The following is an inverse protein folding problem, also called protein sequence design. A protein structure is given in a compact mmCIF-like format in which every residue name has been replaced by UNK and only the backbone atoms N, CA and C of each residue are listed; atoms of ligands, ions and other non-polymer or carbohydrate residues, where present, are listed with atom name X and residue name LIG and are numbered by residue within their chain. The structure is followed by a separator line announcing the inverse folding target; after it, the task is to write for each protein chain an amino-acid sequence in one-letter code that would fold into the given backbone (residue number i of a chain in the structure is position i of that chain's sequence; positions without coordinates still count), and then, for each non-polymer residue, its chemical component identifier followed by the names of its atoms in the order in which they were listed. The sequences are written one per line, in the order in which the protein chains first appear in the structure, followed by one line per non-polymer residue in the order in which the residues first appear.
data_IF_312967812572
#
_entry.id   IF_312967812572
#
_cell.length_a   1.000
_cell.length_b   1.000
_cell.length_c   1.000
_cell.angle_alpha   90.00
_cell.angle_beta   90.00
_cell.angle_gamma   90.00
#
_symmetry.space_group_name_H-M   'P 1'
#
loop_
_entity.id
_entity.type
_entity.pdbx_description
1 polymer ?
#
# COMPACT_ATOMS: atom_id res chain seq x y z
N UNK A 1 24.71 38.00 9.35
CA UNK A 1 24.31 37.54 10.34
C UNK A 1 22.48 37.48 9.76
N UNK A 2 21.96 38.64 9.62
CA UNK A 2 20.45 38.49 9.09
C UNK A 2 20.28 37.99 7.20
N UNK A 3 21.39 38.65 6.87
CA UNK A 3 21.12 37.53 5.45
C UNK A 3 21.39 36.39 5.21
N UNK A 4 22.20 35.98 5.70
CA UNK A 4 22.72 34.40 5.55
C UNK A 4 21.44 33.61 6.83
N UNK A 5 21.07 33.77 7.10
CA UNK A 5 19.40 33.59 7.90
C UNK A 5 18.70 33.33 6.81
N UNK A 6 18.11 34.38 6.18
CA UNK A 6 17.20 34.89 5.46
C UNK A 6 17.64 33.67 4.19
N UNK A 7 18.81 33.88 3.78
CA UNK A 7 18.90 32.59 2.58
C UNK A 7 18.89 31.31 2.89
N UNK A 8 19.28 30.97 4.73
CA UNK A 8 18.93 29.63 4.72
C UNK A 8 17.57 29.20 5.14
N UNK A 9 16.74 30.31 5.63
CA UNK A 9 15.26 30.28 5.35
C UNK A 9 14.70 30.04 4.05
N UNK A 10 14.78 30.78 3.34
CA UNK A 10 14.19 30.32 1.83
C UNK A 10 14.54 29.05 1.49
N UNK A 11 15.75 28.42 1.58
CA UNK A 11 16.60 27.18 0.60
C UNK A 11 15.49 26.13 1.55
N UNK A 12 15.17 26.13 3.26
CA UNK A 12 13.80 25.32 3.33
C UNK A 12 13.00 25.68 3.32
N UNK A 13 11.94 26.57 3.37
CA UNK A 13 10.76 26.83 2.64
C UNK A 13 10.26 26.11 1.30
N UNK A 14 11.50 26.48 0.43
CA UNK A 14 11.42 25.67 -1.46
C UNK A 14 11.59 24.32 -1.25
N UNK A 15 12.31 23.99 -0.49
CA UNK A 15 12.53 22.32 0.23
C UNK A 15 11.25 21.90 0.40
N UNK A 16 10.39 22.51 1.39
CA UNK A 16 9.20 22.12 2.22
C UNK A 16 8.00 22.00 1.20
N UNK A 17 7.86 22.76 0.33
CA UNK A 17 7.05 23.58 -0.81
C UNK A 17 7.14 22.71 -1.92
N UNK A 18 8.37 21.81 -2.42
CA UNK A 18 8.55 20.81 -3.07
C UNK A 18 8.27 19.42 -2.63
N UNK A 19 8.20 19.25 -1.43
CA UNK A 19 7.87 18.20 -0.52
C UNK A 19 6.12 18.13 -0.22
N UNK A 20 5.91 19.45 -0.04
CA UNK A 20 4.47 19.34 -0.30
C UNK A 20 3.39 18.68 -1.44
N UNK A 21 3.87 19.53 -2.58
CA UNK A 21 4.06 19.39 -3.70
C UNK A 21 3.97 18.10 -4.21
N UNK A 22 4.66 17.54 -3.75
CA UNK A 22 4.91 15.54 -4.16
C UNK A 22 3.71 15.22 -3.59
N UNK A 23 3.93 15.37 -2.15
CA UNK A 23 3.40 14.64 -1.11
C UNK A 23 1.67 15.03 -1.95
N UNK A 24 0.90 16.11 -2.08
CA UNK A 24 -0.06 16.17 -3.00
C UNK A 24 -0.32 15.61 -3.91
N UNK A 25 0.36 15.18 -4.83
CA UNK A 25 0.76 14.25 -6.16
C UNK A 25 0.35 13.21 -5.74
N UNK A 26 1.10 12.30 -4.83
CA UNK A 26 0.99 10.96 -4.62
C UNK A 26 -0.23 10.91 -3.46
N UNK A 27 -0.75 11.73 -3.03
CA UNK A 27 -2.12 11.04 -1.72
C UNK A 27 -3.05 11.12 -2.78
N UNK A 28 -3.73 11.08 -3.93
CA UNK A 28 -4.81 10.90 -4.46
C UNK A 28 -4.70 9.73 -5.61
N UNK A 29 -3.46 9.35 -5.64
CA UNK A 29 -2.86 7.75 -6.11
C UNK A 29 -3.02 6.91 -5.65
N UNK A 30 -2.70 7.31 -3.77
CA UNK A 30 -2.34 5.76 -3.38
C UNK A 30 -3.73 5.95 -3.21
N UNK A 31 -4.81 6.61 -2.58
CA UNK A 31 -6.05 6.81 -2.29
C UNK A 31 -7.26 6.22 -3.32
N UNK A 32 -6.30 6.53 -4.18
CA UNK A 32 -7.04 5.19 -5.24
C UNK A 32 -7.12 4.28 -5.39
N UNK A 33 -5.66 3.54 -5.34
CA UNK A 33 -4.70 1.98 -5.51
C UNK A 33 -6.00 1.47 -3.79
N UNK A 34 -5.71 1.96 -2.78
CA UNK A 34 -6.29 1.41 -1.57
C UNK A 34 -7.76 1.77 -1.78
N UNK A 35 -8.63 1.95 -2.22
CA UNK A 35 -9.87 2.23 -2.39
C UNK A 35 -10.08 1.05 -3.72
N UNK A 36 -9.73 0.95 -4.59
CA UNK A 36 -9.42 0.14 -5.67
C UNK A 36 -9.31 -1.05 -4.71
N UNK A 37 -8.65 -1.47 -4.54
CA UNK A 37 -7.94 -2.69 -3.58
C UNK A 37 -8.80 -2.92 -2.67
N UNK A 38 -9.32 -2.40 -1.69
CA UNK A 38 -10.06 -2.87 -0.74
C UNK A 38 -11.73 -3.02 -1.26
N UNK A 39 -11.92 -2.19 -2.47
CA UNK A 39 -13.35 -2.67 -3.14
C UNK A 39 -13.27 -3.73 -3.89
N UNK A 40 -12.25 -4.35 -3.94
CA UNK A 40 -12.12 -5.74 -4.78
C UNK A 40 -12.34 -6.95 -3.49
N UNK A 41 -11.30 -6.52 -2.42
CA UNK A 41 -11.58 -7.50 -1.93
C UNK A 41 -13.09 -7.77 -0.40
N UNK A 42 -13.74 -6.48 -0.62
CA UNK A 42 -15.03 -6.07 0.22
C UNK A 42 -16.25 -6.81 -0.35
N UNK A 43 -15.52 -6.95 -1.96
CA UNK A 43 -17.19 -7.14 -2.59
C UNK A 43 -17.67 -8.93 -2.89
N UNK A 44 -16.86 -9.71 -2.29
CA UNK A 44 -16.96 -10.78 -2.31
C UNK A 44 -17.94 -11.85 -3.27
N UNK A 45 -18.80 -10.90 -3.83
CA UNK A 45 -20.40 -11.93 -4.82
C UNK A 45 -19.85 -11.34 -6.04
N UNK A 46 -19.25 -10.41 -6.68
CA UNK A 46 -19.68 -9.87 -8.27
C UNK A 46 -18.62 -10.07 -8.89
N UNK A 47 -17.98 -11.28 -8.82
CA UNK A 47 -16.95 -12.25 -9.23
C UNK A 47 -16.44 -11.26 -10.53
N UNK A 48 -17.28 -11.51 -11.99
CA UNK A 48 -16.80 -11.12 -13.42
C UNK A 48 -16.76 -9.68 -13.97
N UNK A 49 -17.63 -8.68 -13.14
CA UNK A 49 -17.85 -7.41 -13.72
C UNK A 49 -16.91 -6.43 -12.75
N UNK A 50 -16.61 -6.86 -11.07
CA UNK A 50 -15.94 -6.64 -10.31
C UNK A 50 -14.32 -6.05 -10.33
N UNK A 51 -14.08 -7.80 -11.27
CA UNK A 51 -12.73 -7.95 -11.45
C UNK A 51 -12.11 -7.03 -13.05
N UNK A 52 -12.97 -7.28 -13.64
CA UNK A 52 -12.66 -6.68 -15.20
C UNK A 52 -12.57 -4.91 -15.09
N UNK A 53 -13.54 -4.11 -14.06
CA UNK A 53 -13.13 -2.86 -13.39
C UNK A 53 -11.65 -2.71 -13.18
N UNK A 54 -11.51 -3.88 -12.12
CA UNK A 54 -9.98 -3.57 -11.55
C UNK A 54 -8.64 -3.87 -11.72
N UNK A 55 -9.19 -4.65 -13.24
CA UNK A 55 -8.17 -4.33 -14.36
C UNK A 55 -7.79 -3.54 -15.35
N UNK A 56 -9.05 -2.82 -15.38
CA UNK A 56 -8.62 -1.41 -15.98
C UNK A 56 -8.51 -0.36 -14.99
N UNK A 57 -8.70 -0.56 -14.05
CA UNK A 57 -7.84 1.03 -12.83
C UNK A 57 -6.93 0.72 -12.65
N UNK A 58 -6.40 -0.42 -12.52
CA UNK A 58 -5.05 -0.97 -12.14
C UNK A 58 -4.40 -0.69 -13.19
N UNK A 59 -4.83 -0.68 -14.82
CA UNK A 59 -4.03 -0.39 -15.50
C UNK A 59 -3.40 0.79 -16.28
N UNK A 60 -4.75 1.79 -15.86
CA UNK A 60 -4.63 3.44 -14.97
C UNK A 60 -3.69 3.97 -14.19
N UNK A 61 -3.73 3.11 -13.20
CA UNK A 61 -2.88 3.37 -11.82
C UNK A 61 -1.52 3.28 -11.62
N UNK A 62 -1.32 2.13 -12.79
CA UNK A 62 0.25 1.35 -12.70
C UNK A 62 1.50 2.61 -13.22
N UNK A 63 1.33 3.22 -14.49
CA UNK A 63 2.14 4.61 -14.70
C UNK A 63 2.09 5.71 -13.84
N UNK A 64 1.31 6.47 -13.10
CA UNK A 64 1.28 7.09 -11.97
C UNK A 64 2.18 6.70 -10.70
N UNK A 65 1.64 5.29 -10.50
CA UNK A 65 2.46 4.37 -9.26
C UNK A 65 3.80 4.93 -9.94
N UNK A 66 4.65 4.51 -11.06
CA UNK A 66 5.79 4.21 -11.33
C UNK A 66 6.52 5.76 -11.23
N UNK A 67 5.99 6.52 -11.74
CA UNK A 67 5.59 7.76 -11.78
C UNK A 67 6.09 8.61 -10.19
N UNK A 68 4.92 8.73 -9.26
CA UNK A 68 5.04 9.55 -8.01
C UNK A 68 5.50 8.62 -6.99
N UNK A 69 5.04 6.52 -7.18
CA UNK A 69 5.92 5.85 -5.86
C UNK A 69 6.64 6.08 -5.42
N UNK A 70 7.50 5.95 -3.67
CA UNK A 70 8.41 5.24 -3.77
C UNK A 70 9.13 3.86 -3.71
N UNK A 71 10.00 3.88 -4.13
CA UNK A 71 10.78 2.42 -4.43
C UNK A 71 10.37 1.15 -3.20
N UNK A 72 10.01 1.47 -2.05
CA UNK A 72 9.58 0.45 -1.41
C UNK A 72 7.89 0.72 -1.51
N UNK A 73 7.39 1.41 -1.62
CA UNK A 73 5.69 0.74 -2.40
C UNK A 73 6.10 0.32 -3.57
N UNK A 74 6.60 0.21 -4.44
CA UNK A 74 6.92 -0.14 -5.85
C UNK A 74 6.98 -1.55 -5.71
N UNK A 75 8.09 -1.90 -5.09
CA UNK A 75 8.65 -3.20 -4.49
C UNK A 75 7.50 -4.01 -3.86
N UNK A 76 6.83 -3.26 -3.24
CA UNK A 76 5.57 -4.66 -2.04
C UNK A 76 4.60 -4.47 -3.39
N UNK A 77 4.18 -3.72 -3.76
CA UNK A 77 3.05 -3.46 -5.16
C UNK A 77 3.11 -4.73 -6.11
N UNK A 78 5.12 -4.35 -6.35
CA UNK A 78 5.33 -5.73 -7.32
C UNK A 78 4.82 -7.25 -6.54
N UNK A 79 5.60 -7.42 -5.24
CA UNK A 79 5.43 -8.36 -4.79
C UNK A 79 3.82 -8.59 -4.24
N UNK A 80 3.30 -8.12 -4.05
CA UNK A 80 1.91 -8.73 -3.64
C UNK A 80 0.80 -8.80 -5.16
N UNK A 81 1.30 -8.04 -6.60
CA UNK A 81 1.16 -8.87 -7.75
C UNK A 81 1.42 -9.66 -8.25
N UNK A 82 2.54 -10.44 -7.87
CA UNK A 82 3.24 -11.74 -7.66
C UNK A 82 2.27 -13.10 -7.26
N UNK A 83 2.15 -12.11 -6.06
CA UNK A 83 1.45 -13.46 -4.76
C UNK A 83 0.44 -13.64 -5.22
N UNK A 84 -0.48 -12.47 -5.83
CA UNK A 84 -2.02 -12.81 -6.04
C UNK A 84 -2.23 -14.23 -7.39
N UNK A 85 -1.07 -13.45 -8.41
CA UNK A 85 -0.94 -13.96 -9.99
C UNK A 85 -0.62 -15.72 -9.71
N UNK A 86 0.29 -15.74 -8.71
CA UNK A 86 0.78 -17.07 -8.35
C UNK A 86 0.05 -17.69 -7.72
N UNK A 87 -1.18 -17.26 -7.10
CA UNK A 87 -2.10 -18.65 -6.18
C UNK A 87 -3.20 -19.28 -6.55
N UNK A 88 -2.97 -20.33 -6.09
CA UNK A 88 -3.76 -21.36 -6.43
C UNK A 88 -4.22 -22.50 -5.54
N UNK A 89 -3.86 -21.87 -4.26
CA UNK A 89 -4.13 -22.96 -3.05
C UNK A 89 -5.06 -21.95 -1.98
N UNK A 90 -5.61 -21.69 -1.36
CA UNK A 90 -5.84 -21.52 0.22
C UNK A 90 -5.24 -20.65 0.51
N UNK A 91 -3.99 -21.62 0.74
CA UNK A 91 -2.82 -21.41 1.51
C UNK A 91 -2.02 -19.85 0.61
N UNK A 92 -2.24 -20.23 -0.50
CA UNK A 92 -1.18 -19.24 -1.13
C UNK A 92 -1.58 -17.85 -1.37
N UNK A 93 -3.33 -17.89 -1.07
CA UNK A 93 -4.56 -16.70 -1.22
C UNK A 93 -3.97 -16.27 0.06
N UNK A 94 -4.25 -16.63 1.14
CA UNK A 94 -3.65 -16.15 2.43
C UNK A 94 -2.78 -15.80 2.87
N UNK A 95 -1.06 -16.53 2.11
CA UNK A 95 -0.37 -15.36 2.15
C UNK A 95 -0.13 -14.35 1.03
N UNK A 96 -1.08 -13.76 0.39
CA UNK A 96 -1.12 -13.02 -0.98
C UNK A 96 -1.60 -11.50 0.14
N UNK A 97 -2.46 -11.96 1.28
CA UNK A 97 -3.43 -10.77 1.93
C UNK A 97 -2.24 -10.33 2.84
N UNK A 98 -1.14 -10.89 3.21
CA UNK A 98 0.04 -10.32 3.94
C UNK A 98 0.75 -9.81 3.54
N UNK A 99 1.34 -9.92 1.86
CA UNK A 99 1.69 -9.27 1.04
C UNK A 99 0.98 -8.04 0.47
N UNK A 100 -0.26 -7.83 0.79
CA UNK A 100 -1.23 -6.95 0.53
C UNK A 100 -1.05 -5.98 2.21
N UNK A 101 -1.08 -6.26 3.15
CA UNK A 101 -0.52 -5.86 4.12
C UNK A 101 0.75 -4.89 4.12
N UNK A 102 1.55 -5.70 3.65
CA UNK A 102 3.22 -4.71 3.52
C UNK A 102 2.97 -3.76 2.92
N UNK A 103 2.30 -3.89 1.83
CA UNK A 103 2.09 -2.93 0.49
C UNK A 103 1.70 -1.49 1.40
N UNK A 104 0.13 -1.82 2.36
CA UNK A 104 -0.29 -1.11 2.74
C UNK A 104 0.45 -0.44 4.06
N UNK A 105 1.31 -0.90 4.46
CA UNK A 105 2.57 -0.23 5.76
C UNK A 105 3.52 0.30 5.02
N UNK A 106 3.97 0.40 3.57
CA UNK A 106 4.62 0.71 2.59
C UNK A 106 4.04 2.30 2.37
N UNK A 107 2.77 1.94 1.76
CA UNK A 107 2.21 3.58 1.49
C UNK A 107 2.39 4.52 2.78
N UNK A 108 1.87 3.87 3.87
CA UNK A 108 2.01 4.84 5.03
C UNK A 108 3.27 5.37 5.54
N UNK A 109 3.91 4.42 5.34
CA UNK A 109 5.47 4.94 5.84
C UNK A 109 5.63 6.22 4.50
N UNK A 110 5.14 5.82 3.25
CA UNK A 110 5.74 7.50 2.60
C UNK A 110 4.60 8.36 2.34
N UNK A 111 3.49 7.86 3.28
CA UNK A 111 3.00 9.52 3.70
C UNK A 111 3.32 9.83 5.27
N UNK A 112 4.87 9.64 5.50
CA UNK A 112 5.32 10.22 7.21
C UNK A 112 4.83 9.34 7.87
N UNK A 113 3.90 8.14 7.92
CA UNK A 113 3.61 7.41 9.69
C UNK A 113 4.85 6.86 10.05
N UNK A 114 5.28 7.30 10.83
CA UNK A 114 6.60 6.71 11.66
C UNK A 114 6.42 6.12 12.68
N UNK A 115 6.66 4.76 12.60
CA UNK A 115 6.50 3.52 13.81
C UNK A 115 6.05 2.10 13.17
N UNK A 116 6.72 1.43 13.97
CA UNK A 116 6.71 -0.19 14.08
C UNK A 116 5.12 -0.49 15.03
N UNK A 117 4.38 0.86 14.87
CA UNK A 117 3.21 0.41 16.21
C UNK A 117 2.28 -0.71 15.43
N UNK A 118 2.01 -0.56 14.39
CA UNK A 118 1.19 -1.43 13.33
C UNK A 118 1.76 -2.80 13.59
N UNK A 119 1.46 -3.47 14.04
CA UNK A 119 1.96 -4.92 13.61
C UNK A 119 1.52 -6.29 12.79
N UNK A 120 2.25 -7.05 11.93
CA UNK A 120 1.23 -7.73 11.21
C UNK A 120 -0.10 -8.55 11.84
N UNK A 121 -0.70 -8.57 11.15
CA UNK A 121 -2.11 -8.73 11.22
C UNK A 121 -3.15 -7.29 11.60
N UNK A 122 -2.56 -6.61 12.23
CA UNK A 122 -3.40 -5.51 12.25
C UNK A 122 -4.17 -4.82 11.42
N UNK A 123 -3.44 -4.64 10.53
CA UNK A 123 -4.53 -3.77 8.96
C UNK A 123 -5.64 -4.68 8.24
N UNK A 124 -4.92 -6.15 8.30
CA UNK A 124 -5.69 -6.66 7.82
C UNK A 124 -7.10 -6.80 8.49
N UNK A 125 -6.87 -7.17 9.98
CA UNK A 125 -8.36 -6.99 11.01
C UNK A 125 -9.10 -6.05 10.65
N UNK A 126 -8.97 -4.80 10.07
CA UNK A 126 -9.43 -4.16 9.51
C UNK A 126 -11.06 -3.75 8.65
N UNK A 127 -10.49 -5.52 7.77
CA UNK A 127 -11.54 -5.38 6.76
C UNK A 127 -11.58 -6.92 6.40
N UNK A 128 -10.91 -7.46 7.70
CA UNK A 128 -11.02 -9.52 7.75
C UNK A 128 -11.53 -9.95 8.98
N UNK A 129 -12.43 -10.32 9.28
CA UNK A 129 -12.95 -10.11 10.42
C UNK A 129 -12.39 -11.58 11.38
N UNK A 130 -11.44 -12.14 10.45
CA UNK A 130 -11.11 -13.46 11.04
C UNK A 130 -9.58 -13.70 10.80
N UNK A 131 -8.95 -11.90 10.56
CA UNK A 131 -7.55 -11.94 10.37
C UNK A 131 -6.29 -12.39 11.78
N UNK A 132 -7.07 -12.54 12.83
CA UNK A 132 -6.23 -13.05 13.95
C UNK A 132 -5.87 -14.71 13.79
N UNK A 133 -6.87 -15.13 13.66
CA UNK A 133 -6.92 -16.91 12.94
C UNK A 133 -6.05 -17.06 11.69
N UNK A 134 -6.27 -16.17 10.84
CA UNK A 134 -5.49 -16.22 9.93
C UNK A 134 -4.05 -15.99 10.26
N UNK A 135 -3.66 -15.25 10.55
CA UNK A 135 -2.40 -14.87 11.72
C UNK A 135 -1.50 -16.13 12.29
N UNK A 136 -2.18 -16.60 12.89
CA UNK A 136 -2.15 -17.65 13.49
C UNK A 136 -2.00 -19.27 12.75
N UNK A 137 -2.89 -19.61 12.09
CA UNK A 137 -2.62 -20.72 10.89
C UNK A 137 -1.22 -20.39 10.22
N UNK A 138 -0.71 -19.13 9.70
CA UNK A 138 0.37 -18.69 9.33
C UNK A 138 1.64 -18.87 10.22
N UNK A 139 1.84 -18.56 11.25
CA UNK A 139 2.44 -19.14 12.06
C UNK A 139 3.03 -20.39 12.76
N UNK A 140 1.55 -21.12 12.21
CA UNK A 140 1.82 -22.67 13.14
C UNK A 140 2.28 -23.23 11.66
N UNK A 141 2.16 -22.91 10.36
CA UNK A 141 2.76 -23.36 9.13
C UNK A 141 4.67 -22.60 9.41
N UNK A 142 4.87 -21.79 9.25
CA UNK A 142 6.33 -21.28 9.76
C UNK A 142 6.94 -22.01 10.59
N UNK A 143 6.18 -23.25 11.35
CA UNK A 143 7.47 -23.58 12.18
C UNK A 143 7.72 -25.42 11.94
N UNK A 144 6.92 -25.49 10.94
CA UNK A 144 7.21 -26.90 10.77
C UNK A 144 8.11 -27.20 9.50
#
# INVERSE_FOLDING_TARGET
MAVATLVIGRYYERRAAVEAEIRSSKIPIYSRLVESLLRMLLRGDAAAAGADQFAEELREITPQLIAWASDDVLIEWSRFKRSIAAASTESETEAALFELEKLLIAIRRDYGHKGQAVKEGDLLGLFINDAHELLERRRGRARQ
#
